data_IF_628917870449
#
_entry.id   IF_628917870449
#
_cell.length_a   1.000
_cell.length_b   1.000
_cell.length_c   1.000
_cell.angle_alpha   90.00
_cell.angle_beta   90.00
_cell.angle_gamma   90.00
#
_symmetry.space_group_name_H-M   'P 1'
#
loop_
_entity.id
_entity.type
_entity.pdbx_description
1 polymer ?
#
# COMPACT_ATOMS: atom_id res chain seq x y z
N UNK A 1 45.90 11.00 2.23
CA UNK A 1 45.41 10.63 0.99
C UNK A 1 44.52 8.79 0.89
N UNK A 2 45.62 8.27 1.34
CA UNK A 2 44.86 6.54 1.81
C UNK A 2 44.36 6.41 3.23
N UNK A 3 44.57 7.25 3.83
CA UNK A 3 43.73 7.19 5.37
C UNK A 3 42.22 7.59 5.33
N UNK A 4 42.23 8.73 4.66
CA UNK A 4 40.66 9.18 3.90
C UNK A 4 40.04 8.65 3.28
N UNK A 5 40.65 7.98 2.13
CA UNK A 5 39.88 7.00 1.13
C UNK A 5 39.08 5.68 2.13
N UNK A 6 39.98 5.28 3.34
CA UNK A 6 39.74 4.08 3.84
C UNK A 6 38.46 4.19 4.52
N UNK A 7 38.91 5.76 5.70
CA UNK A 7 37.42 6.37 6.54
C UNK A 7 36.63 6.33 5.47
N UNK A 8 36.97 6.53 4.78
CA UNK A 8 35.36 6.96 3.49
C UNK A 8 34.41 5.20 3.10
N UNK A 9 35.47 4.41 2.60
CA UNK A 9 35.03 3.75 2.45
C UNK A 9 34.21 2.52 4.09
N UNK A 10 34.65 2.54 4.92
CA UNK A 10 34.19 2.22 6.01
C UNK A 10 32.66 2.68 6.45
N UNK A 11 33.00 4.25 6.33
CA UNK A 11 31.92 4.97 6.60
C UNK A 11 30.52 4.46 5.95
N UNK A 12 30.73 4.40 4.33
CA UNK A 12 29.95 3.40 2.89
C UNK A 12 29.20 2.28 3.54
N UNK A 13 30.55 1.79 3.80
CA UNK A 13 29.93 0.29 4.50
C UNK A 13 28.72 0.34 5.20
N UNK A 14 29.31 1.04 6.50
CA UNK A 14 28.79 1.68 8.09
C UNK A 14 27.09 1.91 7.04
N UNK A 15 26.28 2.81 6.70
CA UNK A 15 25.91 3.35 5.79
C UNK A 15 24.69 2.33 4.91
N UNK A 16 25.59 1.03 4.52
CA UNK A 16 25.24 0.36 3.63
C UNK A 16 24.54 -0.56 4.76
N UNK A 17 24.77 -0.53 5.69
CA UNK A 17 24.30 -1.64 7.17
C UNK A 17 22.70 -0.90 7.68
N UNK A 18 22.60 0.86 7.01
CA UNK A 18 21.24 1.29 8.08
C UNK A 18 20.80 1.39 6.67
N UNK A 19 20.61 0.51 5.91
CA UNK A 19 19.33 0.15 4.65
C UNK A 19 18.36 -0.51 5.54
N UNK A 20 16.87 0.12 5.80
CA UNK A 20 15.89 -0.69 6.36
C UNK A 20 15.99 -1.47 5.23
N UNK A 21 15.57 -3.05 5.31
CA UNK A 21 15.25 -3.78 4.47
C UNK A 21 13.51 -3.78 4.44
N UNK A 22 13.27 -2.60 3.69
CA UNK A 22 11.69 -2.72 3.40
C UNK A 22 11.67 -3.81 2.53
N UNK A 23 11.16 -5.31 3.07
CA UNK A 23 10.70 -6.22 2.54
C UNK A 23 9.45 -5.83 1.73
N UNK A 24 9.69 -5.60 0.16
CA UNK A 24 8.26 -5.66 -0.80
C UNK A 24 8.05 -6.84 -0.49
N UNK A 25 6.34 -6.45 0.55
CA UNK A 25 6.40 -7.78 0.69
C UNK A 25 5.12 -8.95 -0.94
N UNK A 26 6.21 -9.05 -1.80
CA UNK A 26 6.15 -9.51 -2.70
C UNK A 26 5.44 -11.28 -2.34
N UNK A 27 3.98 -10.98 -2.20
CA UNK A 27 3.01 -12.68 -2.16
C UNK A 27 2.37 -12.77 -0.67
N UNK A 28 2.67 -11.75 0.13
CA UNK A 28 1.92 -11.83 1.35
C UNK A 28 0.39 -11.53 1.23
N UNK A 29 -0.85 -11.88 1.17
CA UNK A 29 -2.00 -11.72 1.42
C UNK A 29 -2.32 -10.46 1.70
N UNK A 30 -3.25 -9.85 1.42
CA UNK A 30 -3.52 -8.58 2.14
C UNK A 30 -4.10 -8.41 3.39
N UNK A 31 -3.11 -7.88 4.63
CA UNK A 31 -3.40 -8.32 6.05
C UNK A 31 -4.79 -7.61 5.97
N UNK A 32 -5.78 -7.59 5.51
CA UNK A 32 -6.87 -6.72 5.53
C UNK A 32 -8.19 -7.34 5.49
N UNK A 33 -9.03 -7.33 6.41
CA UNK A 33 -10.27 -7.40 6.61
C UNK A 33 -11.76 -6.45 6.65
N UNK A 34 -12.50 -7.28 5.55
CA UNK A 34 -13.82 -6.15 4.67
C UNK A 34 -15.10 -6.31 5.70
N UNK A 35 -15.53 -5.93 6.26
CA UNK A 35 -17.27 -5.98 6.40
C UNK A 35 -18.20 -6.45 5.65
N UNK A 36 -18.94 -7.62 6.23
CA UNK A 36 -20.00 -8.40 5.53
C UNK A 36 -20.69 -8.00 4.10
N UNK A 37 -20.28 -8.32 2.84
CA UNK A 37 -20.89 -7.65 1.78
C UNK A 37 -19.78 -7.12 1.17
N UNK A 38 -18.52 -7.07 1.62
CA UNK A 38 -17.87 -5.61 0.63
C UNK A 38 -16.63 -6.76 0.33
N UNK A 39 -16.03 -6.68 -0.70
CA UNK A 39 -14.77 -7.00 -1.18
C UNK A 39 -13.72 -6.40 -1.02
N UNK A 40 -12.77 -7.10 -1.21
CA UNK A 40 -11.36 -6.62 -0.76
C UNK A 40 -10.92 -6.12 -2.25
N UNK A 41 -10.26 -4.74 -2.71
CA UNK A 41 -9.67 -4.06 -3.48
C UNK A 41 -8.63 -3.55 -3.55
N UNK A 42 -7.44 -4.03 -4.49
CA UNK A 42 -6.38 -2.67 -4.87
C UNK A 42 -6.79 -1.50 -4.09
N UNK A 43 -6.11 -0.38 -4.04
CA UNK A 43 -6.06 1.26 -4.32
C UNK A 43 -5.99 1.60 -5.05
N UNK A 44 -6.38 2.17 -6.38
CA UNK A 44 -6.26 2.48 -7.56
C UNK A 44 -6.30 1.37 -8.64
N UNK A 45 -7.04 0.71 -8.34
CA UNK A 45 -6.93 -0.40 -9.23
C UNK A 45 -8.69 -0.52 -10.13
N UNK A 46 -8.86 0.69 -9.79
CA UNK A 46 -10.00 1.18 -11.13
C UNK A 46 -9.55 1.30 -12.48
N UNK A 47 -9.90 0.39 -13.42
CA UNK A 47 -9.53 0.71 -15.20
C UNK A 47 -9.79 2.17 -15.21
N UNK A 48 -9.74 2.51 -15.28
CA UNK A 48 -9.51 3.56 -16.44
C UNK A 48 -10.88 4.77 -16.64
N UNK A 49 -11.97 4.08 -16.04
CA UNK A 49 -13.64 4.97 -16.08
C UNK A 49 -14.56 4.94 -14.97
N UNK A 50 -14.00 3.69 -13.78
CA UNK A 50 -14.53 3.93 -12.67
C UNK A 50 -14.39 4.82 -11.30
N UNK A 51 -13.67 5.81 -11.69
CA UNK A 51 -12.74 7.04 -10.47
C UNK A 51 -14.37 7.80 -10.78
N UNK A 52 -15.46 8.02 -11.14
CA UNK A 52 -16.31 8.77 -10.87
C UNK A 52 -17.86 8.21 -10.07
N UNK A 53 -18.00 6.82 -9.81
CA UNK A 53 -19.01 6.40 -9.46
C UNK A 53 -18.54 5.80 -7.89
N UNK A 54 -17.90 6.15 -6.90
CA UNK A 54 -17.88 6.21 -5.51
C UNK A 54 -18.30 6.71 -4.61
N UNK A 55 -18.99 6.23 -4.01
CA UNK A 55 -19.23 6.91 -2.54
C UNK A 55 -18.45 6.56 -1.39
N UNK A 56 -17.83 7.41 -0.61
CA UNK A 56 -16.98 7.24 0.66
C UNK A 56 -15.73 7.59 0.51
N UNK A 57 -14.38 6.67 0.77
CA UNK A 57 -13.19 7.46 1.13
C UNK A 57 -12.54 7.03 -0.68
N UNK A 58 -11.86 8.22 -1.16
CA UNK A 58 -10.75 7.92 -2.02
C UNK A 58 -9.61 8.52 -1.76
N UNK A 59 -8.73 7.64 -0.36
CA UNK A 59 -7.85 8.09 -0.20
C UNK A 59 -7.53 6.21 0.83
N UNK A 60 -6.86 5.37 0.73
CA UNK A 60 -6.27 4.53 1.33
C UNK A 60 -5.93 5.58 3.07
N UNK A 61 -6.34 5.39 3.87
CA UNK A 61 -5.85 5.70 5.14
C UNK A 61 -4.77 5.27 5.71
N UNK A 62 -5.13 3.30 5.79
CA UNK A 62 -4.06 2.72 6.37
C UNK A 62 -2.66 2.81 5.35
N UNK A 63 -2.80 2.98 4.12
CA UNK A 63 -1.43 3.26 3.56
C UNK A 63 -1.22 1.71 3.26
N UNK A 64 -1.51 0.52 3.35
CA UNK A 64 -1.62 -0.58 3.06
C UNK A 64 -1.67 -1.16 1.63
N UNK A 65 -1.95 -0.37 1.22
CA UNK A 65 -2.41 -0.20 -0.63
C UNK A 65 -3.89 -1.20 -0.82
N UNK A 66 -4.78 -1.15 0.37
CA UNK A 66 -5.83 -1.67 0.06
C UNK A 66 -7.43 -1.29 0.28
N UNK A 67 -8.37 -1.32 0.23
CA UNK A 67 -9.47 -0.79 0.70
C UNK A 67 -10.42 -1.84 -0.17
N UNK A 68 -11.94 -1.45 0.99
CA UNK A 68 -13.56 -2.36 0.46
C UNK A 68 -14.01 -1.56 -0.06
N UNK A 69 -14.64 -2.79 -1.18
CA UNK A 69 -15.66 -2.43 -2.35
C UNK A 69 -17.10 -3.05 -2.02
N UNK A 70 -18.07 -2.15 -2.22
CA UNK A 70 -19.56 -2.93 -2.12
C UNK A 70 -20.01 -2.17 -3.61
N UNK A 71 -20.24 -2.98 -4.61
CA UNK A 71 -21.50 -2.59 -5.60
C UNK A 71 -22.68 -2.61 -5.31
N UNK A 72 -22.98 -1.43 -5.41
CA UNK A 72 -24.82 -1.10 -5.86
C UNK A 72 -25.57 -1.22 -6.87
N UNK A 73 -26.70 -1.80 -7.00
CA UNK A 73 -27.41 -2.24 -7.86
C UNK A 73 -27.36 -1.04 -8.98
N UNK A 74 -27.72 0.67 -8.41
CA UNK A 74 -27.24 2.19 -9.36
C UNK A 74 -25.98 2.11 -9.84
N UNK A 75 -24.91 0.94 -10.19
CA UNK A 75 -23.73 1.24 -10.77
C UNK A 75 -22.82 2.14 -9.80
N UNK A 76 -23.25 2.49 -9.10
CA UNK A 76 -22.46 2.97 -7.78
C UNK A 76 -21.57 1.81 -6.96
N UNK A 77 -20.58 2.46 -6.19
CA UNK A 77 -19.54 1.88 -5.51
C UNK A 77 -18.95 2.27 -4.39
N UNK A 78 -19.40 1.73 -2.92
CA UNK A 78 -18.84 2.37 -1.49
C UNK A 78 -17.60 2.04 -1.13
N UNK A 79 -16.64 2.85 -1.35
CA UNK A 79 -15.52 2.38 -0.53
C UNK A 79 -15.30 3.32 0.63
N UNK A 80 -14.83 2.43 1.54
CA UNK A 80 -14.45 2.58 2.69
C UNK A 80 -12.87 1.71 3.04
N UNK A 81 -11.97 2.11 4.27
CA UNK A 81 -10.91 1.56 4.44
C UNK A 81 -10.32 -0.46 5.34
N UNK A 82 -9.86 -0.92 4.35
CA UNK A 82 -9.92 -2.12 5.18
C UNK A 82 -9.68 -1.83 7.12
N UNK A 83 -10.32 -3.02 7.39
CA UNK A 83 -9.34 -3.10 9.22
C UNK A 83 -7.98 -3.94 9.32
N UNK A 84 -6.89 -3.65 9.23
CA UNK A 84 -5.97 -4.00 9.33
C UNK A 84 -5.94 -4.83 10.99
N UNK A 85 -4.97 -6.07 11.03
CA UNK A 85 -5.51 -6.83 12.02
C UNK A 85 -3.78 -6.94 12.38
#
# INVERSE_FOLDING_TARGET
>A
MKKTIMIGMITLMLLLTFVPTVFAANGQPPVGSCPPGFEIHEFGHHGDGDHMHHIGLAVDLNGDGLICVKHLPNGLHVHMDNVIQ
#
